data_IF_250546170436
#
_entry.id   IF_250546170436
#
_cell.length_a   1.000
_cell.length_b   1.000
_cell.length_c   1.000
_cell.angle_alpha   90.00
_cell.angle_beta   90.00
_cell.angle_gamma   90.00
#
_symmetry.space_group_name_H-M   'P 1'
#
loop_
_entity.id
_entity.type
_entity.pdbx_description
1 polymer ?
#
# COMPACT_ATOMS: atom_id res chain seq x y z
N UNK A 1 7.32 58.65 18.91
CA UNK A 1 8.53 58.84 20.08
C UNK A 1 9.66 57.70 19.40
N UNK A 2 10.54 58.66 18.85
CA UNK A 2 11.46 59.36 18.95
C UNK A 2 12.53 58.00 19.15
N UNK A 3 13.87 58.06 18.62
CA UNK A 3 14.01 58.93 17.85
C UNK A 3 16.12 58.33 17.79
N UNK A 4 16.57 58.17 16.74
CA UNK A 4 17.73 58.56 15.98
C UNK A 4 18.79 59.25 16.75
N UNK A 5 20.28 59.23 16.53
CA UNK A 5 21.23 58.16 16.54
C UNK A 5 22.50 58.84 17.77
N UNK A 6 23.91 58.39 17.62
CA UNK A 6 24.43 59.14 16.57
C UNK A 6 25.77 58.20 15.53
N UNK A 7 26.51 59.36 15.04
CA UNK A 7 27.82 59.42 14.16
C UNK A 7 29.20 59.40 14.57
N UNK A 8 30.14 59.05 13.69
CA UNK A 8 31.41 59.23 13.69
C UNK A 8 32.88 58.00 13.74
N UNK A 9 33.13 57.97 12.35
CA UNK A 9 34.56 58.38 11.84
C UNK A 9 35.79 58.46 12.36
N UNK A 10 36.65 57.71 11.48
CA UNK A 10 37.91 57.81 11.35
C UNK A 10 38.83 56.97 10.14
N UNK A 11 39.27 57.67 8.94
CA UNK A 11 40.02 57.32 8.20
C UNK A 11 41.43 57.68 8.34
N UNK A 12 42.48 57.66 7.39
CA UNK A 12 42.89 57.60 5.91
C UNK A 12 44.46 56.55 5.77
N UNK A 13 44.28 56.50 4.21
CA UNK A 13 45.36 56.51 3.89
C UNK A 13 46.12 55.67 2.44
N UNK A 14 46.62 55.82 1.66
CA UNK A 14 46.59 55.68 0.23
C UNK A 14 47.36 55.15 -1.06
N UNK A 15 47.10 55.90 -2.35
CA UNK A 15 46.82 55.16 -3.63
C UNK A 15 48.67 55.30 -3.96
N UNK A 16 49.58 54.38 -5.17
CA UNK A 16 49.44 54.93 -5.95
C UNK A 16 49.61 55.26 -7.29
N UNK A 17 48.89 55.89 -8.27
CA UNK A 17 48.87 56.44 -9.49
C UNK A 17 50.25 56.22 -10.34
N UNK A 18 50.54 55.50 -11.01
CA UNK A 18 51.58 55.39 -12.57
C UNK A 18 50.99 56.46 -13.16
N UNK A 19 52.18 57.84 -13.70
CA UNK A 19 52.00 58.37 -14.62
C UNK A 19 53.55 58.64 -15.86
N UNK A 20 53.84 57.94 -16.87
CA UNK A 20 54.50 58.57 -17.72
C UNK A 20 54.57 59.65 -18.14
N UNK A 21 55.71 60.12 -17.98
CA UNK A 21 55.53 61.79 -18.93
C UNK A 21 56.26 61.40 -20.28
N UNK A 22 55.44 62.12 -20.99
CA UNK A 22 56.73 62.81 -22.31
C UNK A 22 56.98 64.08 -22.03
N UNK A 23 58.58 63.83 -22.45
CA UNK A 23 59.44 64.94 -22.73
C UNK A 23 59.88 65.72 -24.10
N UNK A 24 59.72 67.06 -24.21
CA UNK A 24 59.90 67.83 -25.16
C UNK A 24 61.18 68.69 -24.55
N UNK A 25 62.18 68.07 -25.49
CA UNK A 25 62.97 69.46 -25.95
C UNK A 25 63.82 69.79 -27.24
N UNK A 26 64.04 70.74 -27.47
CA UNK A 26 64.51 71.24 -28.81
C UNK A 26 65.39 71.33 -28.82
N UNK A 27 66.78 71.34 -30.16
CA UNK A 27 67.79 71.96 -30.69
C UNK A 27 68.93 71.32 -30.18
N UNK A 28 70.56 71.09 -31.55
CA UNK A 28 70.57 72.05 -32.21
C UNK A 28 71.69 71.13 -33.10
N UNK A 29 72.01 72.04 -34.26
CA UNK A 29 72.70 71.41 -35.38
C UNK A 29 74.11 71.10 -35.05
N UNK A 30 74.56 70.12 -36.09
CA UNK A 30 75.97 69.68 -36.52
C UNK A 30 75.88 69.20 -38.01
N UNK A 31 76.36 69.80 -38.92
CA UNK A 31 76.37 69.84 -39.93
C UNK A 31 77.58 68.86 -40.79
N UNK A 32 76.88 68.39 -41.72
CA UNK A 32 78.12 67.69 -42.98
C UNK A 32 78.08 65.91 -42.65
N UNK A 33 77.78 65.52 -43.30
CA UNK A 33 78.37 65.10 -45.24
C UNK A 33 77.51 63.37 -45.62
N UNK A 34 77.52 64.36 -47.03
CA UNK A 34 76.34 62.94 -47.99
C UNK A 34 77.45 62.10 -47.93
N UNK A 35 76.92 60.74 -48.56
CA UNK A 35 77.19 60.01 -50.01
C UNK A 35 75.60 59.26 -50.15
N UNK A 36 75.48 58.15 -51.09
CA UNK A 36 74.46 58.93 -52.60
C UNK A 36 73.44 58.16 -52.46
N UNK A 37 72.79 58.65 -53.76
CA UNK A 37 71.12 58.54 -54.13
C UNK A 37 71.32 56.68 -54.56
N UNK A 38 70.39 56.11 -53.78
CA UNK A 38 70.29 54.82 -54.38
C UNK A 38 68.87 54.71 -55.07
N UNK A 39 68.66 53.88 -55.99
CA UNK A 39 67.50 54.07 -56.70
C UNK A 39 66.04 53.59 -55.70
N UNK A 40 65.07 54.62 -56.29
CA UNK A 40 63.44 54.46 -55.83
C UNK A 40 62.64 53.18 -56.59
N UNK A 41 62.95 52.08 -55.88
CA UNK A 41 61.75 51.40 -56.15
C UNK A 41 60.45 51.21 -56.27
N UNK A 42 59.27 51.35 -56.71
CA UNK A 42 58.04 51.28 -56.99
C UNK A 42 57.63 49.88 -55.09
N UNK A 43 57.46 51.34 -54.70
CA UNK A 43 56.54 50.11 -52.85
C UNK A 43 55.38 50.08 -53.29
N UNK A 44 54.86 49.79 -54.30
CA UNK A 44 53.48 48.91 -55.02
C UNK A 44 53.31 47.13 -53.87
N UNK A 45 53.81 46.33 -54.27
CA UNK A 45 54.34 45.27 -53.54
C UNK A 45 53.93 45.13 -51.92
N UNK A 46 53.86 46.01 -51.11
CA UNK A 46 54.34 46.22 -49.71
C UNK A 46 52.98 46.74 -49.31
N UNK A 47 51.94 47.59 -50.15
CA UNK A 47 50.71 47.94 -49.57
C UNK A 47 49.78 46.33 -49.83
N UNK A 48 49.50 45.75 -51.48
CA UNK A 48 49.50 44.86 -51.45
C UNK A 48 49.75 43.69 -50.78
N UNK A 49 50.73 43.34 -49.95
CA UNK A 49 50.62 43.00 -48.82
C UNK A 49 50.42 42.74 -47.39
N UNK A 50 50.36 44.03 -47.43
CA UNK A 50 49.71 44.06 -45.97
C UNK A 50 48.06 44.35 -46.02
N UNK A 51 47.30 44.83 -47.12
CA UNK A 51 45.85 44.66 -47.49
C UNK A 51 45.82 43.31 -46.89
N UNK A 52 46.38 42.42 -48.02
CA UNK A 52 46.35 40.99 -47.64
C UNK A 52 46.65 39.76 -46.99
N UNK A 53 47.55 40.41 -45.99
CA UNK A 53 48.12 39.97 -44.33
C UNK A 53 46.46 40.54 -43.40
N UNK A 54 46.30 41.66 -43.83
CA UNK A 54 45.06 42.47 -43.04
C UNK A 54 43.74 41.32 -43.21
N UNK A 55 43.44 41.03 -44.34
CA UNK A 55 42.59 40.55 -44.51
C UNK A 55 42.56 38.80 -44.14
N UNK A 56 43.40 38.23 -44.13
CA UNK A 56 43.87 36.60 -43.69
C UNK A 56 43.93 36.82 -42.06
N UNK A 57 44.21 37.73 -41.60
CA UNK A 57 43.92 38.12 -40.26
C UNK A 57 42.93 37.91 -39.67
N UNK A 58 41.60 38.86 -40.48
CA UNK A 58 40.40 39.00 -40.58
C UNK A 58 39.48 37.80 -40.42
N UNK A 59 39.77 36.95 -41.99
CA UNK A 59 38.93 35.53 -41.99
C UNK A 59 39.66 34.85 -40.82
N UNK A 60 40.63 34.96 -40.26
CA UNK A 60 41.16 33.95 -39.10
C UNK A 60 40.42 34.49 -38.12
N UNK A 61 40.61 35.18 -37.71
CA UNK A 61 40.04 35.88 -36.24
C UNK A 61 37.90 36.16 -36.75
N UNK A 62 37.37 36.09 -37.54
CA UNK A 62 35.97 35.69 -37.80
C UNK A 62 35.83 34.58 -37.52
N UNK A 63 36.94 33.26 -38.06
CA UNK A 63 36.43 32.03 -38.00
C UNK A 63 36.69 31.47 -36.17
N UNK A 64 37.65 32.24 -35.48
CA UNK A 64 37.61 31.57 -34.52
C UNK A 64 36.95 32.25 -33.61
N UNK A 65 35.85 33.40 -34.34
CA UNK A 65 35.05 33.95 -33.04
C UNK A 65 33.95 33.00 -33.68
N UNK A 66 32.90 32.48 -35.09
CA UNK A 66 32.19 31.75 -35.27
C UNK A 66 32.66 30.35 -35.03
N UNK A 67 33.78 29.98 -34.74
CA UNK A 67 34.31 28.22 -34.20
C UNK A 67 34.06 28.02 -32.58
N UNK A 68 34.28 29.38 -31.84
CA UNK A 68 33.84 29.75 -30.33
C UNK A 68 32.61 29.58 -30.40
N UNK A 69 31.63 30.11 -31.16
CA UNK A 69 30.25 30.87 -30.72
C UNK A 69 29.78 29.27 -31.19
N UNK A 70 29.97 28.50 -32.34
CA UNK A 70 29.41 27.08 -32.37
C UNK A 70 29.58 26.33 -31.21
N UNK A 71 31.08 26.02 -30.56
CA UNK A 71 31.60 25.54 -29.50
C UNK A 71 30.87 25.79 -28.34
N UNK A 72 30.44 27.11 -27.95
CA UNK A 72 29.13 27.20 -27.18
C UNK A 72 28.30 26.95 -26.99
N UNK A 73 27.51 27.33 -28.12
CA UNK A 73 25.77 26.67 -28.28
C UNK A 73 26.04 25.13 -28.12
N UNK A 74 26.82 24.45 -28.61
CA UNK A 74 26.75 22.74 -28.59
C UNK A 74 27.29 22.23 -27.38
N UNK A 75 28.20 23.01 -26.40
CA UNK A 75 28.14 23.09 -24.92
C UNK A 75 27.05 23.61 -23.91
N UNK A 76 26.16 24.60 -24.24
CA UNK A 76 24.71 24.80 -24.07
C UNK A 76 23.62 23.69 -23.82
N UNK A 77 23.47 23.15 -25.44
CA UNK A 77 22.85 22.08 -25.78
C UNK A 77 22.86 20.77 -24.96
N UNK A 78 24.57 20.44 -24.87
CA UNK A 78 25.18 19.41 -24.30
C UNK A 78 24.71 19.32 -22.80
N UNK A 79 24.37 20.72 -22.13
CA UNK A 79 24.25 20.94 -20.81
C UNK A 79 23.23 20.55 -20.51
N UNK A 80 21.77 21.33 -21.08
CA UNK A 80 20.55 21.10 -21.69
C UNK A 80 20.28 19.46 -21.21
N UNK A 81 20.62 19.00 -22.19
CA UNK A 81 20.72 17.16 -22.70
C UNK A 81 21.12 16.73 -21.01
N UNK A 82 22.27 17.10 -20.70
CA UNK A 82 22.39 16.40 -19.28
C UNK A 82 21.60 16.54 -18.41
N UNK A 83 21.01 17.70 -18.54
CA UNK A 83 20.38 18.30 -16.91
C UNK A 83 18.98 17.38 -17.21
N UNK A 84 18.44 16.99 -18.20
CA UNK A 84 17.33 16.22 -18.74
C UNK A 84 17.37 14.72 -18.31
N UNK A 85 18.80 14.16 -18.96
CA UNK A 85 19.10 13.32 -18.07
C UNK A 85 19.00 13.07 -16.42
N UNK A 86 19.56 13.82 -16.07
CA UNK A 86 20.01 13.63 -14.64
C UNK A 86 18.48 13.75 -14.12
N UNK A 87 17.51 14.41 -14.64
CA UNK A 87 15.91 14.62 -13.90
C UNK A 87 15.73 13.47 -14.36
N UNK A 88 15.57 12.75 -15.52
CA UNK A 88 15.30 11.30 -15.24
C UNK A 88 15.64 10.25 -14.40
N UNK A 89 17.07 10.35 -14.08
CA UNK A 89 17.14 9.48 -12.98
C UNK A 89 17.05 9.50 -12.00
N UNK A 90 16.30 10.70 -11.67
CA UNK A 90 16.25 10.80 -9.95
C UNK A 90 14.64 10.51 -10.31
N UNK A 91 13.84 10.98 -11.21
CA UNK A 91 12.57 9.89 -11.22
C UNK A 91 12.49 9.07 -11.08
N UNK A 92 13.52 8.16 -12.08
CA UNK A 92 13.14 6.44 -12.13
C UNK A 92 13.78 6.20 -10.80
N UNK A 93 14.81 6.67 -10.17
CA UNK A 93 15.46 6.20 -9.19
C UNK A 93 14.23 6.17 -7.51
N UNK A 94 13.54 7.73 -7.90
CA UNK A 94 11.91 7.51 -6.90
C UNK A 94 11.09 6.25 -7.22
N UNK A 95 10.90 5.73 -8.60
CA UNK A 95 9.70 4.89 -8.57
C UNK A 95 10.43 3.54 -8.42
N UNK A 96 11.85 3.72 -8.53
CA UNK A 96 12.46 1.91 -8.66
C UNK A 96 12.31 1.60 -6.79
N UNK A 97 12.47 3.01 -6.08
CA UNK A 97 12.30 2.34 -5.02
C UNK A 97 11.09 2.20 -4.23
N UNK A 98 10.23 2.67 -4.90
CA UNK A 98 8.63 2.60 -4.71
C UNK A 98 8.25 1.18 -5.33
N UNK A 99 8.88 0.60 -6.45
CA UNK A 99 8.67 -0.70 -7.24
C UNK A 99 9.20 -1.49 -6.49
N UNK A 100 10.09 -1.17 -5.58
CA UNK A 100 11.43 -2.26 -4.56
C UNK A 100 10.50 -2.18 -3.06
N UNK A 101 9.58 -0.83 -2.83
CA UNK A 101 8.94 -1.34 -1.75
C UNK A 101 7.26 -2.12 -1.92
N UNK A 102 6.91 -2.32 -2.83
CA UNK A 102 5.94 -2.90 -3.00
C UNK A 102 6.02 -4.19 -3.19
N UNK A 103 7.33 -4.74 -4.01
CA UNK A 103 7.81 -5.95 -4.65
C UNK A 103 8.07 -6.61 -3.25
N UNK A 104 8.75 -5.76 -2.34
CA UNK A 104 9.20 -6.34 -0.72
C UNK A 104 7.80 -6.67 0.20
N UNK A 105 7.02 -5.94 0.08
CA UNK A 105 5.52 -6.36 0.87
C UNK A 105 4.71 -7.76 0.27
N UNK A 106 4.75 -7.39 -1.08
CA UNK A 106 3.89 -8.40 -1.90
C UNK A 106 5.28 -10.09 -1.85
N UNK A 107 6.36 -10.10 -1.49
CA UNK A 107 7.24 -11.09 -1.55
C UNK A 107 6.89 -11.96 0.30
N UNK A 108 6.81 -10.34 1.29
CA UNK A 108 5.90 -10.82 2.77
C UNK A 108 4.68 -11.74 2.73
N UNK A 109 3.79 -11.19 2.01
CA UNK A 109 2.74 -12.29 1.62
C UNK A 109 2.86 -13.44 1.76
N UNK A 110 3.55 -13.93 0.27
CA UNK A 110 4.18 -15.40 -0.32
C UNK A 110 4.20 -15.99 0.77
N UNK A 111 5.41 -14.93 1.43
CA UNK A 111 6.34 -16.00 2.76
C UNK A 111 5.46 -16.15 4.18
N UNK A 112 4.30 -15.85 4.11
CA UNK A 112 3.39 -16.39 5.11
C UNK A 112 3.49 -18.10 5.35
N UNK A 113 3.97 -18.09 6.11
CA UNK A 113 3.74 -19.90 6.33
C UNK A 113 2.80 -20.29 7.33
N UNK A 114 1.32 -19.50 7.88
CA UNK A 114 0.30 -20.09 7.99
C UNK A 114 -0.91 -19.60 7.40
N UNK A 115 -0.98 -20.57 6.15
CA UNK A 115 -1.94 -20.41 5.56
C UNK A 115 -3.36 -21.49 6.29
N UNK A 116 -4.58 -20.64 7.26
CA UNK A 116 -5.73 -21.56 7.50
C UNK A 116 -6.53 -21.38 6.38
N UNK A 117 -6.61 -20.43 5.99
CA UNK A 117 -7.29 -20.24 4.80
C UNK A 117 -6.25 -20.45 3.13
N UNK A 118 -6.48 -21.08 2.59
CA UNK A 118 -5.81 -21.47 1.38
C UNK A 118 -6.11 -20.93 -0.19
N UNK A 119 -5.50 -19.90 -0.25
CA UNK A 119 -5.70 -19.16 -1.67
C UNK A 119 -5.72 -20.29 -2.62
N UNK A 120 -6.40 -19.80 -3.95
CA UNK A 120 -6.92 -20.41 -4.83
C UNK A 120 -4.77 -20.25 -5.85
N UNK A 121 -4.08 -21.41 -6.32
CA UNK A 121 -2.98 -21.42 -6.53
C UNK A 121 -2.87 -20.67 -7.75
N UNK A 122 -3.68 -19.97 -8.27
CA UNK A 122 -3.50 -18.90 -9.56
C UNK A 122 -3.03 -17.88 -8.97
N UNK A 123 -3.89 -17.18 -7.89
CA UNK A 123 -3.41 -16.04 -7.72
C UNK A 123 -2.48 -15.83 -6.66
N UNK A 124 -1.02 -17.07 -6.09
CA UNK A 124 -0.37 -17.00 -5.37
C UNK A 124 0.11 -17.41 -6.47
N UNK A 125 0.57 -17.98 -7.67
CA UNK A 125 1.16 -18.09 -8.73
C UNK A 125 1.59 -16.57 -9.58
N UNK A 126 0.28 -15.85 -9.49
CA UNK A 126 0.51 -14.65 -10.36
C UNK A 126 1.01 -13.40 -9.22
N UNK A 127 0.77 -13.25 -8.14
CA UNK A 127 2.07 -12.26 -7.10
C UNK A 127 2.93 -12.66 -7.19
N UNK A 128 3.53 -14.02 -7.32
CA UNK A 128 4.86 -14.13 -7.04
C UNK A 128 5.30 -14.15 -8.50
N UNK A 129 4.78 -14.39 -10.05
CA UNK A 129 4.95 -13.87 -11.19
C UNK A 129 5.42 -12.43 -11.59
N UNK A 130 4.60 -11.67 -10.78
CA UNK A 130 4.68 -10.15 -10.51
C UNK A 130 5.59 -9.82 -10.44
N UNK A 131 6.19 -10.62 -8.70
CA UNK A 131 7.16 -10.08 -7.72
C UNK A 131 8.51 -10.30 -8.48
N UNK A 132 8.59 -11.58 -9.18
CA UNK A 132 9.65 -11.67 -10.00
C UNK A 132 10.08 -10.93 -11.19
N UNK A 133 9.27 -10.38 -12.00
CA UNK A 133 9.04 -9.16 -12.97
C UNK A 133 9.52 -8.23 -11.78
N UNK A 134 9.13 -7.62 -11.11
CA UNK A 134 9.52 -6.62 -10.64
C UNK A 134 10.72 -6.36 -10.04
N UNK A 135 11.23 -7.31 -9.51
CA UNK A 135 12.60 -7.50 -9.33
C UNK A 135 13.52 -7.85 -10.34
N UNK A 136 13.03 -8.04 -11.41
CA UNK A 136 13.88 -7.90 -12.94
C UNK A 136 14.34 -6.13 -13.17
N UNK A 137 12.84 -5.72 -12.97
CA UNK A 137 12.70 -4.39 -13.87
C UNK A 137 13.61 -3.50 -12.94
N UNK A 138 13.56 -3.56 -11.18
CA UNK A 138 14.51 -3.30 -10.56
C UNK A 138 15.83 -3.51 -10.63
N UNK A 139 16.47 -4.22 -11.16
CA UNK A 139 17.54 -4.38 -11.73
C UNK A 139 18.08 -3.77 -12.30
N UNK A 140 17.12 -3.79 -13.71
CA UNK A 140 17.61 -3.19 -14.93
C UNK A 140 17.27 -1.53 -14.97
N UNK A 141 16.21 -0.95 -14.25
CA UNK A 141 16.61 0.32 -13.79
C UNK A 141 17.59 0.70 -12.85
N UNK A 142 17.92 -0.08 -12.26
CA UNK A 142 19.54 0.39 -11.28
C UNK A 142 20.35 0.48 -12.26
N UNK A 143 20.38 -0.96 -13.47
CA UNK A 143 21.70 -0.24 -14.32
C UNK A 143 21.34 0.87 -14.95
N UNK A 144 20.43 1.31 -15.68
CA UNK A 144 20.53 2.24 -16.08
C UNK A 144 20.75 3.41 -15.42
N UNK A 145 19.79 3.66 -14.46
CA UNK A 145 20.50 4.73 -13.22
C UNK A 145 22.15 5.07 -13.46
N UNK A 146 23.05 3.92 -13.15
CA UNK A 146 24.26 3.71 -12.90
C UNK A 146 25.06 4.10 -14.27
N UNK A 147 24.48 4.58 -15.37
CA UNK A 147 25.05 4.72 -16.53
C UNK A 147 25.54 6.50 -16.71
N UNK A 148 27.17 6.15 -16.79
CA UNK A 148 27.26 7.68 -16.62
C UNK A 148 27.55 8.49 -17.73
N UNK A 149 26.82 10.00 -17.57
CA UNK A 149 27.14 11.03 -18.31
C UNK A 149 28.25 11.27 -18.95
N UNK A 150 29.39 11.46 -20.01
CA UNK A 150 29.65 11.98 -20.20
C UNK A 150 30.22 13.99 -20.13
N UNK A 151 31.24 14.62 -19.70
CA UNK A 151 31.31 15.65 -19.63
C UNK A 151 31.55 16.30 -20.68
N UNK A 152 31.41 17.61 -20.65
CA UNK A 152 31.62 18.46 -22.09
C UNK A 152 33.79 18.29 -22.25
N UNK A 153 34.33 18.24 -21.04
CA UNK A 153 35.53 18.73 -20.90
C UNK A 153 36.38 19.99 -21.00
N UNK A 154 37.28 19.94 -21.42
CA UNK A 154 37.99 21.79 -21.72
C UNK A 154 37.47 22.21 -22.94
N UNK A 155 37.15 23.56 -23.28
CA UNK A 155 37.40 24.13 -24.06
C UNK A 155 38.37 24.43 -24.70
N UNK A 156 38.70 23.85 -26.00
CA UNK A 156 40.33 24.19 -26.90
C UNK A 156 39.90 25.68 -27.27
N UNK A 157 41.65 25.93 -27.48
CA UNK A 157 41.79 27.37 -27.60
C UNK A 157 41.51 27.48 -29.48
N UNK A 158 42.10 26.59 -30.27
CA UNK A 158 42.39 26.89 -31.37
C UNK A 158 41.35 26.76 -32.31
N UNK A 159 41.02 27.58 -33.79
CA UNK A 159 39.10 27.38 -34.34
C UNK A 159 39.53 25.94 -34.79
N UNK A 160 40.41 24.93 -34.92
CA UNK A 160 40.36 23.83 -35.68
C UNK A 160 40.17 22.89 -34.81
N UNK A 161 40.55 23.11 -33.35
CA UNK A 161 40.17 22.33 -32.31
C UNK A 161 38.73 22.38 -32.05
N UNK A 162 38.21 23.52 -31.94
CA UNK A 162 36.85 24.00 -31.77
C UNK A 162 36.13 23.40 -32.57
N UNK A 163 36.19 23.07 -33.77
CA UNK A 163 35.44 22.51 -34.80
C UNK A 163 34.86 20.92 -34.48
N UNK A 164 36.20 20.25 -33.86
CA UNK A 164 36.69 19.12 -33.75
C UNK A 164 35.75 18.96 -32.83
N UNK A 165 35.69 19.58 -31.51
CA UNK A 165 35.40 19.23 -30.04
C UNK A 165 34.17 20.10 -30.35
N UNK A 166 33.20 20.55 -30.94
CA UNK A 166 31.53 21.04 -31.35
C UNK A 166 31.10 19.52 -31.62
N UNK A 167 32.05 18.64 -33.01
CA UNK A 167 31.29 17.31 -33.03
C UNK A 167 31.24 16.79 -32.27
N UNK A 168 31.96 16.48 -31.32
CA UNK A 168 31.80 15.74 -29.88
C UNK A 168 31.30 15.67 -29.41
N UNK A 169 30.75 17.06 -29.31
CA UNK A 169 29.97 17.43 -28.04
C UNK A 169 28.29 17.00 -28.35
N UNK A 170 28.24 17.71 -30.03
CA UNK A 170 27.29 16.79 -30.51
C UNK A 170 27.04 15.42 -30.31
N UNK A 171 28.18 14.71 -31.00
CA UNK A 171 27.67 13.19 -29.91
C UNK A 171 27.18 12.78 -28.62
N UNK A 172 27.98 13.82 -27.93
CA UNK A 172 27.60 13.01 -26.81
C UNK A 172 26.50 13.74 -26.08
N UNK A 173 25.94 14.76 -26.98
CA UNK A 173 24.32 15.62 -26.41
C UNK A 173 23.34 14.21 -27.33
N UNK A 174 23.70 13.91 -28.27
CA UNK A 174 22.86 12.94 -28.64
C UNK A 174 23.08 11.56 -27.57
N UNK A 175 24.11 11.09 -26.93
CA UNK A 175 23.85 9.82 -26.01
C UNK A 175 23.28 10.26 -24.93
N UNK A 176 23.34 11.82 -24.20
CA UNK A 176 22.85 12.07 -23.29
C UNK A 176 21.33 12.27 -23.42
N UNK A 177 20.68 12.64 -24.74
CA UNK A 177 19.20 12.32 -25.05
C UNK A 177 18.76 11.34 -25.11
N UNK A 178 19.62 10.57 -25.90
CA UNK A 178 19.33 8.61 -26.01
C UNK A 178 19.30 8.36 -24.47
N UNK A 179 20.00 8.89 -23.76
CA UNK A 179 19.81 8.29 -22.43
C UNK A 179 18.28 8.66 -20.98
N UNK A 180 18.00 9.83 -21.55
CA UNK A 180 16.77 10.31 -21.01
C UNK A 180 15.73 9.78 -21.85
N UNK A 181 16.07 9.25 -22.66
CA UNK A 181 14.57 8.45 -23.60
C UNK A 181 14.37 7.06 -23.35
N UNK A 182 15.42 6.43 -22.96
CA UNK A 182 15.68 5.09 -22.40
C UNK A 182 15.50 5.00 -20.93
N UNK A 183 15.50 6.48 -19.84
CA UNK A 183 15.27 6.29 -19.02
C UNK A 183 13.44 6.66 -18.44
N UNK A 184 12.84 7.29 -19.50
CA UNK A 184 11.92 7.26 -19.43
C UNK A 184 10.58 6.40 -19.97
N UNK A 185 11.26 5.66 -20.90
CA UNK A 185 10.60 4.40 -21.21
C UNK A 185 10.71 3.04 -20.08
N UNK A 186 12.06 3.19 -19.28
CA UNK A 186 12.23 2.30 -18.07
C UNK A 186 11.36 2.52 -16.99
N UNK A 187 11.28 4.16 -17.05
CA UNK A 187 9.94 5.12 -15.61
C UNK A 187 9.21 3.80 -16.32
N UNK A 188 8.42 3.77 -17.30
CA UNK A 188 7.37 3.06 -17.95
C UNK A 188 6.91 1.49 -17.46
N UNK A 189 7.80 0.66 -17.04
CA UNK A 189 7.76 -0.50 -17.30
C UNK A 189 8.05 -0.52 -16.14
N UNK A 190 8.83 0.25 -15.38
CA UNK A 190 8.89 -0.07 -13.26
C UNK A 190 7.42 0.24 -13.04
N UNK A 191 6.88 1.31 -13.71
CA UNK A 191 5.12 2.04 -13.25
C UNK A 191 4.23 0.39 -13.47
N UNK A 192 4.62 -0.17 -14.39
CA UNK A 192 3.72 -1.01 -15.21
C UNK A 192 3.81 -2.46 -14.45
N UNK A 193 5.18 -2.53 -13.73
CA UNK A 193 5.39 -3.74 -13.09
C UNK A 193 4.74 -3.62 -11.54
N UNK A 194 5.17 -1.76 -11.04
CA UNK A 194 4.49 -1.93 -9.73
C UNK A 194 2.69 -2.34 -9.75
N UNK A 195 1.85 -1.66 -10.61
CA UNK A 195 0.86 -2.32 -11.19
C UNK A 195 0.54 -3.54 -10.61
N UNK A 196 1.43 -4.22 -12.04
CA UNK A 196 0.63 -5.66 -11.50
C UNK A 196 1.02 -6.25 -10.70
N UNK A 197 2.03 -5.89 -9.76
CA UNK A 197 2.16 -6.35 -8.25
C UNK A 197 1.21 -6.05 -7.49
N UNK A 198 0.85 -4.73 -7.65
CA UNK A 198 -0.23 -4.40 -7.39
C UNK A 198 -1.77 -5.26 -7.21
N UNK A 199 -2.10 -5.38 -8.45
CA UNK A 199 -3.58 -6.00 -9.17
C UNK A 199 -3.21 -7.61 -8.33
N UNK A 200 -2.18 -7.95 -8.80
CA UNK A 200 -1.93 -9.33 -7.99
C UNK A 200 -1.60 -9.81 -6.84
N UNK A 201 -1.52 -8.67 -5.73
CA UNK A 201 -1.20 -9.17 -4.70
C UNK A 201 -2.78 -8.29 -3.58
N UNK A 202 -3.72 -7.33 -4.40
CA UNK A 202 -5.22 -7.02 -4.22
C UNK A 202 -6.13 -8.52 -3.95
N UNK A 203 -5.76 -9.19 -5.94
CA UNK A 203 -6.32 -9.86 -6.47
C UNK A 203 -6.43 -11.45 -5.15
N UNK A 204 -5.66 -11.21 -4.63
CA UNK A 204 -4.97 -12.34 -3.74
C UNK A 204 -5.87 -12.47 -2.34
N UNK A 205 -5.55 -11.05 -1.75
CA UNK A 205 -5.92 -10.85 -0.11
C UNK A 205 -8.05 -10.76 -0.43
N UNK A 206 -8.30 -10.24 -1.53
CA UNK A 206 -9.70 -10.16 -2.20
C UNK A 206 -10.31 -11.82 -1.86
N UNK A 207 -9.78 -12.48 -3.05
CA UNK A 207 -10.11 -14.00 -2.55
C UNK A 207 -9.83 -14.77 -1.26
N UNK A 208 -8.69 -14.45 -0.73
CA UNK A 208 -8.74 -15.27 0.33
C UNK A 208 -9.72 -14.80 1.40
N UNK A 209 -10.15 -13.14 1.33
CA UNK A 209 -11.12 -12.77 2.20
C UNK A 209 -12.29 -13.38 1.64
N UNK A 210 -12.97 -13.19 0.56
CA UNK A 210 -13.80 -13.82 -0.08
C UNK A 210 -14.22 -15.52 0.34
N UNK A 211 -13.12 -16.16 0.67
CA UNK A 211 -13.09 -18.13 1.10
C UNK A 211 -13.34 -17.79 2.93
N UNK A 212 -13.46 -16.58 3.23
CA UNK A 212 -13.34 -16.77 4.46
C UNK A 212 -15.18 -16.97 4.86
N UNK A 213 -16.22 -17.16 4.09
CA UNK A 213 -17.27 -17.46 4.12
C UNK A 213 -17.29 -18.97 4.18
N UNK A 214 -17.04 -19.73 2.94
CA UNK A 214 -16.95 -21.27 2.89
C UNK A 214 -16.06 -21.74 4.40
N UNK A 215 -15.20 -21.58 4.78
CA UNK A 215 -14.28 -21.16 5.82
C UNK A 215 -15.15 -21.33 7.12
N UNK A 216 -15.53 -20.26 7.30
CA UNK A 216 -16.92 -20.26 8.30
C UNK A 216 -17.45 -21.39 8.25
N UNK A 217 -17.95 -21.59 7.54
CA UNK A 217 -19.28 -23.10 7.13
C UNK A 217 -18.91 -23.65 7.58
N UNK A 218 -17.25 -24.17 7.34
CA UNK A 218 -16.89 -25.75 7.12
C UNK A 218 -16.29 -25.69 9.21
N UNK A 219 -16.35 -24.84 9.81
CA UNK A 219 -15.86 -24.57 11.19
C UNK A 219 -17.32 -24.00 12.29
N UNK A 220 -18.41 -24.78 11.71
CA UNK A 220 -19.57 -24.27 12.41
C UNK A 220 -19.47 -24.69 14.07
N UNK A 221 -18.80 -25.31 14.88
CA UNK A 221 -18.81 -25.09 16.22
C UNK A 221 -17.73 -24.29 16.67
N UNK A 222 -16.87 -23.32 16.00
CA UNK A 222 -16.00 -22.43 16.57
C UNK A 222 -16.61 -21.19 17.43
N UNK A 223 -16.03 -20.70 18.24
CA UNK A 223 -17.09 -20.02 19.31
C UNK A 223 -16.91 -18.59 18.04
N UNK A 224 -18.24 -17.70 18.96
CA UNK A 224 -18.37 -16.61 18.51
C UNK A 224 -17.47 -15.77 17.91
N UNK A 225 -16.29 -15.08 19.00
CA UNK A 225 -15.72 -13.90 19.12
C UNK A 225 -14.59 -14.27 17.87
N UNK A 226 -14.05 -15.80 17.37
CA UNK A 226 -13.30 -16.21 16.84
C UNK A 226 -14.15 -15.61 15.24
N UNK A 227 -15.27 -16.00 15.45
CA UNK A 227 -15.70 -15.78 14.01
C UNK A 227 -16.01 -14.55 13.33
N UNK A 228 -16.35 -13.63 14.57
CA UNK A 228 -16.49 -12.00 14.13
C UNK A 228 -15.04 -11.62 13.45
N UNK A 229 -13.89 -12.17 14.41
CA UNK A 229 -12.23 -11.73 14.09
C UNK A 229 -12.39 -12.10 12.91
N UNK A 230 -12.73 -13.07 12.54
CA UNK A 230 -12.28 -13.79 10.79
C UNK A 230 -13.50 -12.84 10.24
N UNK A 231 -14.51 -12.54 10.19
CA UNK A 231 -15.34 -11.61 9.26
C UNK A 231 -14.65 -10.43 9.16
N UNK A 232 -14.60 -9.79 10.29
CA UNK A 232 -14.10 -8.49 10.05
C UNK A 232 -12.51 -8.49 9.85
N UNK A 233 -11.54 -9.56 9.63
CA UNK A 233 -10.27 -9.39 8.95
C UNK A 233 -10.30 -9.67 7.63
N UNK A 234 -11.39 -10.63 7.36
CA UNK A 234 -12.25 -10.78 5.54
C UNK A 234 -12.41 -9.58 5.35
N UNK A 235 -13.54 -8.84 5.55
CA UNK A 235 -13.95 -7.58 5.25
C UNK A 235 -12.90 -6.46 4.77
N UNK A 236 -11.54 -6.44 5.81
CA UNK A 236 -10.72 -5.71 5.50
C UNK A 236 -9.70 -6.35 4.47
N UNK A 237 -9.36 -7.37 4.68
CA UNK A 237 -8.55 -7.83 3.03
C UNK A 237 -9.45 -7.46 1.71
N UNK A 238 -11.05 -7.63 1.78
CA UNK A 238 -11.75 -7.29 0.80
C UNK A 238 -11.26 -6.00 0.51
N UNK A 239 -11.22 -5.06 1.71
CA UNK A 239 -11.34 -3.62 1.62
C UNK A 239 -9.83 -2.82 0.91
N UNK A 240 -8.97 -4.17 0.94
CA UNK A 240 -7.59 -3.69 0.88
C UNK A 240 -7.25 -3.15 -1.18
N UNK A 241 -7.02 -2.23 -1.32
CA UNK A 241 -6.52 -1.62 -2.52
C UNK A 241 -5.14 -1.27 -3.22
N UNK A 242 -4.48 -1.45 -1.92
CA UNK A 242 -2.54 -1.14 -1.99
C UNK A 242 -1.93 -2.53 -1.53
N UNK A 243 -0.54 -2.50 -1.94
CA UNK A 243 0.58 -3.40 -1.54
C UNK A 243 1.38 -2.93 -0.70
N UNK A 244 1.68 -2.79 0.73
CA UNK A 244 2.13 -1.88 1.16
C UNK A 244 2.13 -3.08 2.63
N UNK A 245 2.81 -2.21 3.76
CA UNK A 245 2.87 -3.23 4.94
C UNK A 245 1.42 -3.06 6.05
N UNK A 246 0.64 -2.49 5.56
CA UNK A 246 -0.75 -2.41 5.67
C UNK A 246 -1.35 -4.08 5.14
N UNK A 247 -1.15 -3.87 4.07
CA UNK A 247 -1.63 -5.16 3.41
C UNK A 247 -1.01 -6.55 3.69
N UNK A 248 -0.14 -6.11 4.24
CA UNK A 248 1.25 -7.50 5.27
C UNK A 248 0.06 -8.11 6.47
N UNK A 249 0.12 -6.82 7.11
CA UNK A 249 -0.29 -6.45 8.55
C UNK A 249 -1.94 -7.62 8.31
N UNK A 250 -2.65 -6.72 7.26
CA UNK A 250 -4.48 -7.26 6.66
C UNK A 250 -4.71 -8.86 6.36
N UNK A 251 -3.71 -9.31 5.74
CA UNK A 251 -3.42 -11.03 4.82
C UNK A 251 -3.11 -11.40 6.78
N UNK A 252 -1.85 -10.95 7.05
CA UNK A 252 -1.35 -11.68 8.70
C UNK A 252 -2.62 -11.90 9.51
N UNK A 253 -3.38 -11.16 9.75
CA UNK A 253 -4.41 -10.87 10.92
C UNK A 253 -5.61 -11.97 10.27
N UNK A 254 -6.00 -11.61 8.66
CA UNK A 254 -6.75 -12.37 8.22
C UNK A 254 -6.76 -14.60 8.69
N UNK A 255 -5.43 -14.57 8.21
CA UNK A 255 -4.51 -16.24 8.74
C UNK A 255 -4.80 -16.55 10.26
N UNK A 256 -4.04 -15.25 10.86
CA UNK A 256 -4.41 -15.64 12.31
C UNK A 256 -5.74 -15.76 13.11
N UNK A 257 -6.93 -15.11 12.38
CA UNK A 257 -8.18 -14.90 12.65
C UNK A 257 -8.63 -16.66 12.73
N UNK A 258 -8.45 -16.85 11.16
CA UNK A 258 -8.67 -18.17 10.48
C UNK A 258 -8.66 -19.54 11.72
N UNK A 259 -6.69 -19.35 11.79
CA UNK A 259 -6.84 -20.29 13.04
C UNK A 259 -7.36 -20.44 14.10
N UNK A 260 -7.51 -18.73 14.71
CA UNK A 260 -8.51 -19.13 15.88
C UNK A 260 -9.35 -20.03 15.60
N UNK A 261 -10.26 -19.60 14.49
CA UNK A 261 -11.83 -20.46 13.99
C UNK A 261 -11.08 -21.75 14.55
N UNK A 262 -10.19 -22.09 13.72
CA UNK A 262 -9.61 -23.78 14.08
C UNK A 262 -9.54 -24.08 15.11
N UNK A 263 -8.74 -23.41 16.18
CA UNK A 263 -8.52 -23.62 17.56
C UNK A 263 -9.79 -23.62 18.28
N UNK A 264 -10.54 -22.75 18.50
CA UNK A 264 -11.82 -22.76 19.09
C UNK A 264 -12.85 -23.55 18.95
N UNK A 265 -12.89 -24.49 17.27
CA UNK A 265 -12.88 -25.37 17.30
C UNK A 265 -13.02 -26.35 18.09
N UNK A 266 -11.96 -26.75 17.81
CA UNK A 266 -11.09 -27.69 18.19
C UNK A 266 -11.60 -28.10 19.97
N UNK A 267 -11.26 -27.05 20.40
CA UNK A 267 -11.77 -26.69 22.30
C UNK A 267 -12.78 -27.36 22.43
N UNK A 268 -14.01 -26.38 21.87
CA UNK A 268 -15.20 -26.78 21.81
C UNK A 268 -15.68 -28.20 21.38
N UNK A 269 -15.03 -29.00 20.29
CA UNK A 269 -15.38 -30.42 20.13
C UNK A 269 -14.52 -31.37 21.33
N UNK A 270 -13.68 -31.01 21.59
CA UNK A 270 -12.86 -31.48 22.78
C UNK A 270 -13.69 -32.02 24.24
N UNK A 271 -14.90 -30.47 24.34
CA UNK A 271 -15.44 -30.45 25.60
C UNK A 271 -16.78 -31.35 25.22
N UNK A 272 -17.17 -31.41 23.98
CA UNK A 272 -18.01 -32.23 23.26
C UNK A 272 -18.26 -33.64 23.71
N UNK A 273 -16.60 -33.98 23.70
CA UNK A 273 -16.48 -34.85 23.40
C UNK A 273 -17.21 -36.48 24.44
N UNK A 274 -16.93 -37.72 24.28
CA UNK A 274 -17.92 -38.37 24.97
C UNK A 274 -18.77 -39.52 24.60
N UNK A 275 -19.68 -39.91 25.21
CA UNK A 275 -20.59 -41.08 25.06
C UNK A 275 -21.91 -39.80 24.40
N UNK A 276 -22.02 -38.59 24.98
CA UNK A 276 -23.27 -37.42 24.11
C UNK A 276 -22.31 -36.71 22.96
N UNK A 277 -21.83 -37.14 22.68
CA UNK A 277 -21.22 -35.78 21.64
C UNK A 277 -22.00 -35.93 20.60
N UNK A 278 -22.85 -36.99 19.65
CA UNK A 278 -23.25 -37.35 18.79
C UNK A 278 -25.17 -36.44 18.99
N UNK A 279 -24.95 -36.55 20.18
CA UNK A 279 -26.49 -36.06 20.47
C UNK A 279 -26.11 -34.66 20.51
N UNK A 280 -25.15 -34.00 21.30
CA UNK A 280 -24.77 -32.67 21.34
C UNK A 280 -24.60 -31.84 19.67
N UNK A 281 -24.38 -32.42 18.93
CA UNK A 281 -23.94 -31.92 17.43
C UNK A 281 -25.19 -32.04 17.16
N UNK A 282 -26.27 -33.14 17.36
CA UNK A 282 -27.88 -32.74 16.44
C UNK A 282 -28.36 -31.75 17.20
N UNK A 283 -28.52 -31.55 18.51
CA UNK A 283 -28.86 -30.46 19.09
C UNK A 283 -28.50 -29.24 18.74
N UNK A 284 -27.47 -29.00 18.42
CA UNK A 284 -26.89 -27.84 18.15
C UNK A 284 -27.34 -27.57 16.50
N UNK A 285 -27.29 -28.84 15.93
CA UNK A 285 -27.57 -28.40 14.29
C UNK A 285 -29.00 -27.91 14.73
N UNK A 286 -29.81 -28.37 15.22
CA UNK A 286 -31.36 -28.31 15.26
C UNK A 286 -31.40 -26.79 15.93
N UNK A 287 -31.02 -26.39 16.77
CA UNK A 287 -31.11 -24.63 17.31
C UNK A 287 -30.49 -24.32 16.07
N UNK A 288 -29.43 -23.91 15.48
CA UNK A 288 -29.08 -22.96 14.60
C UNK A 288 -30.14 -23.26 12.65
N UNK A 289 -30.89 -24.71 13.21
CA UNK A 289 -31.99 -24.31 11.82
C UNK A 289 -33.48 -23.88 12.24
N UNK A 290 -32.89 -23.16 14.02
CA UNK A 290 -34.18 -22.45 14.14
C UNK A 290 -33.81 -20.88 13.92
N UNK A 291 -32.98 -20.76 14.32
CA UNK A 291 -32.25 -19.35 14.54
C UNK A 291 -31.38 -18.88 13.45
N UNK A 292 -32.03 -18.84 11.72
CA UNK A 292 -31.01 -18.34 10.77
C UNK A 292 -30.13 -17.17 11.05
N UNK A 293 -29.40 -16.97 10.57
CA UNK A 293 -28.32 -15.93 11.00
C UNK A 293 -28.05 -15.35 12.30
N UNK A 294 -28.42 -16.38 13.36
CA UNK A 294 -27.52 -15.82 14.47
C UNK A 294 -26.48 -16.70 14.96
N UNK A 295 -25.38 -16.03 15.47
CA UNK A 295 -23.93 -16.31 15.72
C UNK A 295 -24.18 -17.22 16.97
N UNK A 296 -24.33 -19.04 17.36
CA UNK A 296 -24.88 -19.17 18.57
C UNK A 296 -23.26 -20.09 18.63
N UNK A 297 -23.17 -19.99 20.00
CA UNK A 297 -22.01 -21.21 20.69
C UNK A 297 -22.71 -21.65 21.78
N UNK A 298 -22.31 -22.89 21.92
CA UNK A 298 -22.85 -24.45 23.05
C UNK A 298 -22.13 -24.57 23.98
N UNK A 299 -22.42 -24.79 25.18
CA UNK A 299 -21.74 -25.18 26.42
C UNK A 299 -22.30 -26.25 26.54
N UNK A 300 -21.98 -27.13 27.40
CA UNK A 300 -22.14 -28.40 27.96
C UNK A 300 -21.97 -28.60 29.57
N UNK A 301 -22.70 -28.81 30.42
CA UNK A 301 -22.34 -29.31 31.85
C UNK A 301 -23.80 -30.01 32.84
N UNK A 302 -23.12 -30.85 33.71
CA UNK A 302 -23.89 -31.68 34.21
C UNK A 302 -25.62 -31.01 34.84
N UNK A 303 -25.46 -29.39 35.06
CA UNK A 303 -26.22 -28.93 36.32
C UNK A 303 -26.37 -27.89 35.70
N UNK A 304 -27.65 -27.25 34.60
CA UNK A 304 -27.93 -25.65 34.32
C UNK A 304 -29.30 -25.17 35.23
N UNK A 305 -28.80 -23.99 35.67
CA UNK A 305 -29.97 -23.39 36.59
C UNK A 305 -30.28 -24.07 37.59
N UNK A 306 -29.52 -25.56 37.82
CA UNK A 306 -30.40 -26.20 39.31
C UNK A 306 -30.92 -27.33 38.62
N UNK A 307 -30.94 -27.90 37.57
CA UNK A 307 -31.24 -28.47 36.75
C UNK A 307 -30.64 -29.54 35.61
N UNK A 308 -30.62 -30.99 35.78
CA UNK A 308 -30.07 -31.88 35.38
C UNK A 308 -29.87 -32.97 35.55
N UNK A 309 -30.54 -34.05 37.15
CA UNK A 309 -30.34 -34.47 37.38
C UNK A 309 -31.80 -35.01 37.46
N UNK A 310 -31.93 -36.67 37.72
CA UNK A 310 -33.22 -36.89 38.22
C UNK A 310 -34.15 -37.09 36.87
N UNK A 311 -33.73 -36.72 35.79
CA UNK A 311 -34.52 -36.46 34.93
C UNK A 311 -35.16 -34.98 34.90
N UNK A 312 -34.26 -34.09 35.19
CA UNK A 312 -34.87 -33.04 35.14
C UNK A 312 -33.75 -32.31 34.20
N UNK A 313 -34.34 -31.13 33.35
CA UNK A 313 -33.22 -30.52 32.54
C UNK A 313 -33.13 -29.06 32.35
N UNK A 314 -32.14 -28.56 32.13
CA UNK A 314 -31.69 -26.90 32.21
C UNK A 314 -31.18 -26.60 31.17
N UNK A 315 -31.83 -25.16 30.95
CA UNK A 315 -31.03 -24.29 29.61
C UNK A 315 -30.64 -23.04 30.13
N UNK A 316 -29.60 -22.49 30.20
CA UNK A 316 -29.14 -21.04 29.87
C UNK A 316 -29.24 -20.46 28.32
N UNK A 317 -29.53 -19.37 28.66
CA UNK A 317 -29.33 -18.33 27.12
C UNK A 317 -28.49 -16.74 27.78
N UNK A 318 -27.39 -16.53 26.83
CA UNK A 318 -26.89 -15.49 26.87
C UNK A 318 -26.99 -14.84 25.48
N UNK A 319 -27.29 -13.27 25.77
CA UNK A 319 -27.25 -12.42 24.03
C UNK A 319 -26.76 -11.27 24.01
N UNK A 320 -26.05 -10.48 22.92
CA UNK A 320 -25.95 -9.69 22.34
C UNK A 320 -26.49 -9.24 21.45
N UNK A 321 -27.04 -7.63 21.75
CA UNK A 321 -27.46 -6.93 20.43
C UNK A 321 -26.50 -6.55 19.73
N UNK A 322 -24.85 -6.73 19.89
CA UNK A 322 -24.02 -6.21 19.11
C UNK A 322 -24.39 -6.69 17.41
N UNK A 323 -23.86 -5.82 16.46
CA UNK A 323 -23.30 -6.47 15.38
C UNK A 323 -21.76 -7.33 15.05
N UNK A 324 -22.34 -8.61 14.40
CA UNK A 324 -23.19 -9.18 14.51
C UNK A 324 -23.62 -9.64 15.86
N UNK A 325 -24.94 -9.88 15.52
CA UNK A 325 -25.72 -10.26 17.02
C UNK A 325 -25.72 -11.99 17.02
N UNK A 326 -24.96 -11.89 18.58
CA UNK A 326 -24.56 -13.57 19.10
C UNK A 326 -25.47 -13.82 20.12
N UNK A 327 -25.43 -15.30 20.39
CA UNK A 327 -26.09 -15.63 21.79
C UNK A 327 -24.93 -17.32 21.68
N UNK A 328 -25.21 -17.29 23.38
CA UNK A 328 -24.17 -18.49 24.10
C UNK A 328 -25.30 -19.42 24.58
N UNK A 329 -25.47 -20.18 24.31
CA UNK A 329 -26.67 -21.17 24.79
C UNK A 329 -26.08 -22.56 25.74
N UNK A 330 -26.28 -22.43 26.63
CA UNK A 330 -25.91 -23.57 27.91
C UNK A 330 -26.84 -24.67 28.59
N UNK A 331 -26.49 -25.48 27.98
CA UNK A 331 -27.50 -26.73 28.30
C UNK A 331 -26.45 -28.08 29.30
N UNK A 332 -27.83 -28.86 30.09
CA UNK A 332 -27.54 -29.56 30.78
C UNK A 332 -26.96 -30.63 29.74
N UNK A 333 -26.20 -31.97 30.44
CA UNK A 333 -26.40 -33.32 29.90
C UNK A 333 -26.93 -33.96 29.92
N UNK A 334 -28.42 -33.85 30.54
CA UNK A 334 -29.32 -34.35 30.83
C UNK A 334 -30.62 -34.15 29.38
N UNK A 335 -30.07 -32.67 28.74
CA UNK A 335 -31.04 -32.79 27.47
C UNK A 335 -30.94 -33.73 26.47
N UNK A 336 -29.22 -33.96 26.10
CA UNK A 336 -28.43 -34.92 25.32
C UNK A 336 -28.71 -36.32 25.84
N UNK A 337 -29.01 -36.28 26.74
CA UNK A 337 -29.30 -38.24 27.60
C UNK A 337 -30.71 -38.53 27.26
N UNK A 338 -31.24 -37.59 26.53
CA UNK A 338 -33.10 -37.90 26.43
C UNK A 338 -33.09 -36.96 25.08
N UNK A 339 -32.03 -36.70 24.45
CA UNK A 339 -32.71 -36.66 22.82
C UNK A 339 -32.76 -37.82 21.90
N UNK A 340 -33.73 -37.60 21.02
CA UNK A 340 -34.47 -36.11 20.56
C UNK A 340 -36.03 -36.48 21.40
N UNK A 341 -35.97 -36.46 22.73
CA UNK A 341 -37.61 -36.46 22.89
C UNK A 341 -38.37 -35.43 23.17
N UNK A 342 -39.75 -34.95 22.79
CA UNK A 342 -39.92 -33.90 22.34
C UNK A 342 -39.86 -32.57 23.50
N UNK A 343 -40.04 -33.11 24.87
CA UNK A 343 -39.71 -32.15 26.28
C UNK A 343 -37.86 -31.39 25.85
N UNK A 344 -37.19 -32.41 25.09
CA UNK A 344 -35.89 -31.68 25.04
C UNK A 344 -36.04 -30.92 23.61
N UNK A 345 -36.36 -31.21 22.83
CA UNK A 345 -36.54 -30.36 22.07
C UNK A 345 -37.35 -28.75 22.10
N UNK A 346 -38.54 -29.24 22.82
CA UNK A 346 -39.09 -28.11 23.63
C UNK A 346 -38.75 -27.02 24.48
N UNK A 347 -37.14 -27.44 24.95
CA UNK A 347 -36.35 -26.99 25.85
C UNK A 347 -35.31 -26.21 25.25
N UNK A 348 -34.97 -26.53 23.85
CA UNK A 348 -33.79 -26.55 23.01
C UNK A 348 -34.39 -25.29 22.26
N UNK A 349 -35.84 -25.28 22.03
CA UNK A 349 -36.28 -24.08 21.44
C UNK A 349 -36.89 -23.11 21.89
N UNK A 350 -37.15 -23.22 23.33
CA UNK A 350 -37.33 -22.34 24.02
C UNK A 350 -36.04 -21.27 24.53
N UNK A 351 -35.04 -22.25 24.51
CA UNK A 351 -33.02 -21.67 24.42
C UNK A 351 -33.07 -20.81 23.03
N UNK A 352 -33.20 -21.28 22.31
CA UNK A 352 -33.23 -20.37 21.54
C UNK A 352 -34.00 -19.47 20.49
N UNK A 353 -35.05 -19.27 21.12
CA UNK A 353 -36.50 -17.85 21.83
C UNK A 353 -35.46 -17.15 22.41
N UNK A 354 -34.57 -17.13 23.03
CA UNK A 354 -33.84 -16.21 24.05
C UNK A 354 -32.86 -15.33 22.62
N UNK A 355 -32.41 -16.40 22.29
CA UNK A 355 -31.16 -16.28 21.30
C UNK A 355 -31.72 -15.58 20.05
N UNK A 356 -33.02 -15.28 19.77
CA UNK A 356 -33.18 -15.33 18.17
C UNK A 356 -33.64 -13.63 18.81
N UNK A 357 -33.98 -13.71 19.91
CA UNK A 357 -34.37 -12.16 19.90
C UNK A 357 -33.31 -11.01 20.02
N UNK A 358 -31.70 -11.16 19.56
CA UNK A 358 -31.48 -10.27 18.88
C UNK A 358 -31.51 -9.89 17.86
N UNK A 359 -32.42 -10.42 16.84
CA UNK A 359 -33.00 -9.63 15.75
C UNK A 359 -34.30 -9.42 15.61
N UNK A 360 -34.84 -9.43 16.74
CA UNK A 360 -36.01 -9.05 16.97
C UNK A 360 -36.57 -8.21 17.98
N UNK A 361 -35.48 -7.08 18.44
CA UNK A 361 -35.61 -6.72 20.09
C UNK A 361 -36.75 -5.73 19.97
N UNK A 362 -37.17 -5.26 18.90
CA UNK A 362 -38.36 -4.71 18.85
C UNK A 362 -39.58 -4.62 18.77
N UNK A 363 -39.51 -6.06 18.90
CA UNK A 363 -40.64 -7.04 18.48
C UNK A 363 -41.62 -7.43 19.75
N UNK A 364 -40.91 -6.80 21.38
CA UNK A 364 -41.57 -7.37 22.18
C UNK A 364 -40.73 -6.29 23.40
N UNK A 365 -41.28 -6.52 25.06
CA UNK A 365 -41.04 -5.61 25.67
C UNK A 365 -39.45 -6.59 26.57
N UNK A 366 -38.49 -6.63 26.04
CA UNK A 366 -37.13 -6.79 26.72
C UNK A 366 -36.40 -6.51 28.37
N UNK A 367 -37.38 -5.99 28.99
CA UNK A 367 -37.28 -5.15 29.93
C UNK A 367 -37.15 -5.95 31.63
N UNK A 368 -37.69 -6.61 31.22
CA UNK A 368 -38.26 -7.32 32.08
C UNK A 368 -37.77 -9.34 32.25
N UNK A 369 -37.53 -10.00 33.31
CA UNK A 369 -37.15 -11.21 33.38
C UNK A 369 -38.46 -12.03 32.60
N UNK A 370 -40.12 -11.83 32.89
CA UNK A 370 -40.50 -12.56 32.59
C UNK A 370 -41.27 -12.20 30.99
N UNK A 371 -41.30 -10.74 30.68
CA UNK A 371 -41.43 -10.56 29.22
C UNK A 371 -39.70 -11.33 28.66
N UNK A 372 -39.67 -11.64 28.78
CA UNK A 372 -38.16 -12.69 28.02
C UNK A 372 -38.65 -13.77 28.03
N UNK A 373 -38.92 -14.60 29.33
CA UNK A 373 -39.35 -15.75 29.16
C UNK A 373 -40.67 -16.07 28.83
N UNK A 374 -41.64 -15.27 28.21
CA UNK A 374 -42.88 -15.76 27.52
C UNK A 374 -42.30 -14.93 26.49
N UNK A 375 -41.25 -14.44 25.79
CA UNK A 375 -40.88 -14.23 24.37
C UNK A 375 -40.13 -15.72 23.74
N UNK A 376 -39.29 -15.87 24.97
CA UNK A 376 -38.85 -17.65 24.13
C UNK A 376 -39.82 -18.68 24.05
N UNK A 377 -40.35 -18.68 25.30
CA UNK A 377 -42.07 -19.63 25.27
C UNK A 377 -42.41 -19.35 24.33
N UNK A 378 -42.70 -18.29 23.51
CA UNK A 378 -43.72 -17.77 22.96
C UNK A 378 -43.45 -18.31 21.36
N UNK A 379 -41.68 -17.92 20.71
CA UNK A 379 -41.08 -18.85 19.85
C UNK A 379 -41.06 -20.14 20.08
N UNK A 380 -40.59 -20.93 20.81
CA UNK A 380 -40.92 -22.08 20.82
C UNK A 380 -42.82 -22.91 20.29
N UNK A 381 -43.40 -21.97 21.00
CA UNK A 381 -44.99 -22.68 20.40
C UNK A 381 -45.22 -21.96 19.19
N UNK A 382 -44.40 -21.19 18.73
CA UNK A 382 -44.20 -20.50 17.25
C UNK A 382 -43.80 -21.63 15.85
N UNK A 383 -43.05 -21.80 16.53
CA UNK A 383 -41.93 -23.11 15.76
C UNK A 383 -42.83 -24.49 16.00
N UNK A 384 -44.17 -24.91 16.94
CA UNK A 384 -44.55 -25.89 16.86
C UNK A 384 -44.47 -27.27 18.03
N UNK A 385 -43.07 -26.36 19.20
CA UNK A 385 -42.85 -27.40 20.17
C UNK A 385 -43.97 -27.03 21.51
N UNK A 386 -44.42 -27.80 21.68
CA UNK A 386 -45.80 -27.48 22.43
C UNK A 386 -45.58 -28.39 23.89
N UNK A 387 -44.83 -29.09 23.76
CA UNK A 387 -44.44 -29.66 24.94
C UNK A 387 -44.22 -28.81 26.44
N UNK A 388 -44.58 -28.72 27.79
CA UNK A 388 -44.57 -27.85 28.57
C UNK A 388 -43.04 -27.63 29.01
N UNK A 389 -42.13 -28.03 28.99
CA UNK A 389 -40.76 -28.29 28.31
C UNK A 389 -40.15 -27.08 27.94
N UNK A 390 -41.13 -26.19 27.18
CA UNK A 390 -41.06 -25.11 25.96
C UNK A 390 -40.97 -23.36 27.21
N UNK A 391 -41.15 -24.25 28.35
CA UNK A 391 -41.58 -22.90 29.62
C UNK A 391 -42.65 -22.65 29.80
N UNK A 392 -43.68 -23.01 29.13
CA UNK A 392 -44.92 -23.06 29.61
C UNK A 392 -45.29 -23.56 31.58
N UNK A 393 -44.62 -24.84 31.70
CA UNK A 393 -44.48 -24.71 33.03
C UNK A 393 -43.66 -24.48 34.30
N UNK A 394 -42.47 -23.26 33.90
CA UNK A 394 -42.02 -22.61 34.16
C UNK A 394 -42.66 -21.19 34.50
N UNK A 395 -43.05 -20.63 33.66
CA UNK A 395 -43.60 -19.34 33.07
C UNK A 395 -44.95 -19.13 32.95
N UNK A 396 -45.60 -20.25 32.51
CA UNK A 396 -47.02 -19.89 31.86
C UNK A 396 -46.74 -19.88 30.79
N UNK A 397 -47.96 -19.44 29.93
CA UNK A 397 -48.80 -19.43 28.99
C UNK A 397 -48.23 -18.35 28.24
N UNK A 398 -47.81 -17.75 27.21
CA UNK A 398 -47.64 -16.30 26.75
C UNK A 398 -48.41 -15.53 26.36
N UNK A 399 -48.98 -14.38 25.79
CA UNK A 399 -50.09 -13.93 25.29
C UNK A 399 -49.86 -13.77 24.02
N UNK A 400 -51.17 -14.59 23.36
CA UNK A 400 -51.30 -14.70 21.75
C UNK A 400 -50.48 -13.41 21.02
N UNK A 401 -50.70 -12.05 20.96
CA UNK A 401 -49.44 -11.31 20.83
C UNK A 401 -48.22 -11.50 20.65
N UNK A 402 -47.51 -12.13 21.58
CA UNK A 402 -45.99 -12.56 21.43
C UNK A 402 -46.09 -13.80 20.80
N UNK A 403 -47.32 -14.94 20.87
CA UNK A 403 -46.61 -15.68 19.81
C UNK A 403 -47.10 -15.55 18.45
N UNK A 404 -47.47 -14.49 17.94
CA UNK A 404 -47.85 -14.12 16.64
C UNK A 404 -46.74 -13.34 16.48
N UNK A 405 -46.12 -12.48 17.02
CA UNK A 405 -45.01 -11.94 16.87
C UNK A 405 -44.08 -12.61 17.06
N UNK A 406 -43.48 -13.37 18.06
CA UNK A 406 -42.79 -14.48 17.78
C UNK A 406 -42.44 -15.21 15.71
N UNK A 407 -43.79 -15.34 15.42
CA UNK A 407 -43.97 -16.39 14.14
C UNK A 407 -43.93 -14.97 13.51
N UNK A 408 -43.50 -13.64 13.59
CA UNK A 408 -44.16 -12.99 12.56
C UNK A 408 -42.29 -12.61 12.44
N UNK A 409 -41.09 -12.87 13.17
CA UNK A 409 -39.63 -12.80 13.81
C UNK A 409 -38.88 -13.56 12.41
N UNK A 410 -39.79 -14.75 12.62
CA UNK A 410 -38.93 -15.74 11.55
C UNK A 410 -38.51 -15.29 9.87
#
# INVERSE_FOLDING_TARGET
>A
MTALPPHGADAPAPVPLGGHRLSTSFGSAGTATAPPRTPRKKRTGLVLSLVGGAAVIAALAITQVSASLGYDAAADDHADAVAAASSEKSQLRAENADLQSVADAAGLIIAGENEAIVAPPETEQALAGAVTEAQKAVAEADALIATEVSPAGEKPTWFWELFGATTRLDEKRDEAVDLADDLLAEAADVLTSSDAVTESGVALLTTAGEAAVAFEAAHISARNDAVIDLRDAAAAAIATTTIDDAAVSTYTSLQNAAAQVVATENEELAEKSGPLMNARLEIEAFARALAPGVLLEFDWAPVVNGAGFNGSMGGYTTWWWDEPGRSVIQLSDSVAEQWPADRSRALVAHEVGHAISVKCEDMYDSSTQDSIEKWATAWAISMGYTDDANGVWAYGYPPQSYIDAAAGCR
#
